data_IF_164139868299
#
_entry.id   IF_164139868299
#
_cell.length_a   1.000
_cell.length_b   1.000
_cell.length_c   1.000
_cell.angle_alpha   90.00
_cell.angle_beta   90.00
_cell.angle_gamma   90.00
#
_symmetry.space_group_name_H-M   'P 1'
#
loop_
_entity.id
_entity.type
_entity.pdbx_description
1 polymer ?
#
# COMPACT_ATOMS: atom_id res chain seq x y z
N UNK A 1 -50.67 24.40 -75.09
CA UNK A 1 -49.89 23.43 -74.26
C UNK A 1 -49.08 24.31 -73.56
N UNK A 2 -48.65 24.51 -72.29
CA UNK A 2 -47.48 24.91 -71.11
C UNK A 2 -46.15 25.37 -72.09
N UNK A 3 -45.52 26.36 -71.30
CA UNK A 3 -45.28 27.15 -70.37
C UNK A 3 -44.39 27.94 -70.30
N UNK A 4 -44.14 29.00 -69.33
CA UNK A 4 -43.86 30.77 -69.11
C UNK A 4 -42.50 30.04 -68.46
N UNK A 5 -41.13 30.80 -68.31
CA UNK A 5 -40.59 31.25 -67.51
C UNK A 5 -39.43 32.74 -67.49
N UNK A 6 -39.48 33.48 -67.19
CA UNK A 6 -39.19 34.98 -66.98
C UNK A 6 -36.99 34.43 -66.27
N UNK A 7 -36.90 35.36 -66.29
CA UNK A 7 -35.55 35.86 -66.69
C UNK A 7 -34.62 36.00 -65.15
N UNK A 8 -33.03 35.75 -65.37
CA UNK A 8 -32.21 35.86 -64.48
C UNK A 8 -32.50 37.30 -63.66
N UNK A 9 -32.28 37.10 -62.45
CA UNK A 9 -31.26 38.45 -61.43
C UNK A 9 -30.44 37.81 -61.06
N UNK A 10 -29.32 38.72 -60.89
CA UNK A 10 -28.22 38.29 -59.91
C UNK A 10 -28.50 38.98 -58.85
N UNK A 11 -28.00 38.70 -57.61
CA UNK A 11 -28.19 39.34 -56.68
C UNK A 11 -27.00 38.89 -55.95
N UNK A 12 -25.57 39.65 -55.53
CA UNK A 12 -24.29 39.76 -54.92
C UNK A 12 -24.66 39.78 -53.28
N UNK A 13 -24.15 38.39 -52.95
CA UNK A 13 -24.26 38.26 -51.80
C UNK A 13 -22.61 38.72 -50.74
N UNK A 14 -22.57 39.94 -50.13
CA UNK A 14 -21.22 40.28 -49.35
C UNK A 14 -21.30 39.45 -48.16
N UNK A 15 -20.49 38.20 -48.00
CA UNK A 15 -20.13 37.68 -46.70
C UNK A 15 -18.75 38.16 -45.76
N UNK A 16 -19.72 39.19 -44.59
CA UNK A 16 -18.61 39.68 -43.36
C UNK A 16 -18.50 38.37 -42.90
N UNK A 17 -16.83 38.11 -42.88
CA UNK A 17 -16.27 37.30 -42.15
C UNK A 17 -16.46 38.13 -40.51
N UNK A 18 -17.07 37.83 -39.43
CA UNK A 18 -16.99 37.93 -38.16
C UNK A 18 -15.52 37.45 -37.81
N UNK A 19 -14.50 38.24 -37.83
CA UNK A 19 -13.34 37.37 -36.72
C UNK A 19 -14.23 37.27 -35.32
N UNK A 20 -14.44 35.65 -34.93
CA UNK A 20 -14.42 35.75 -33.47
C UNK A 20 -13.30 35.67 -32.83
N UNK A 21 -12.54 36.67 -31.75
CA UNK A 21 -11.42 37.07 -31.23
C UNK A 21 -12.26 35.74 -29.98
N UNK A 22 -11.44 34.70 -30.31
CA UNK A 22 -11.41 33.68 -28.69
C UNK A 22 -10.76 33.85 -27.81
N UNK A 23 -11.48 34.56 -27.01
CA UNK A 23 -10.74 34.30 -25.42
C UNK A 23 -10.49 33.30 -25.39
N UNK A 24 -9.15 32.68 -25.75
CA UNK A 24 -8.30 31.56 -25.66
C UNK A 24 -8.78 31.34 -23.88
N UNK A 25 -9.10 29.14 -24.59
CA UNK A 25 -9.29 28.97 -23.06
C UNK A 25 -7.82 28.77 -22.04
N UNK A 26 -8.14 29.25 -20.94
CA UNK A 26 -6.55 29.40 -20.06
C UNK A 26 -6.15 27.97 -19.98
N UNK A 27 -4.98 27.70 -19.89
CA UNK A 27 -4.47 26.19 -19.76
C UNK A 27 -4.74 26.09 -17.79
N UNK A 28 -4.25 24.72 -17.20
CA UNK A 28 -3.85 24.22 -16.38
C UNK A 28 -3.54 25.11 -15.78
N UNK A 29 -1.99 25.39 -15.85
CA UNK A 29 -1.14 26.17 -14.81
C UNK A 29 -1.57 27.52 -14.68
N UNK A 30 -1.84 28.13 -15.53
CA UNK A 30 -2.88 29.52 -15.32
C UNK A 30 -3.76 29.70 -14.43
N UNK A 31 -5.00 28.56 -14.79
CA UNK A 31 -5.94 28.38 -14.27
C UNK A 31 -5.73 27.91 -11.91
N UNK A 32 -4.72 27.14 -12.66
CA UNK A 32 -4.41 26.85 -10.84
C UNK A 32 -3.22 27.87 -10.40
N UNK A 33 -2.62 28.43 -11.11
CA UNK A 33 -1.65 29.12 -10.38
C UNK A 33 -0.57 28.66 -10.06
N UNK A 34 -0.16 27.27 -10.95
CA UNK A 34 1.18 26.81 -10.25
C UNK A 34 2.06 27.14 -10.80
N UNK A 35 2.69 28.08 -11.44
CA UNK A 35 3.77 29.10 -11.96
C UNK A 35 3.95 30.39 -10.65
N UNK A 36 3.11 30.26 -10.09
CA UNK A 36 3.12 31.49 -8.81
C UNK A 36 4.12 31.22 -7.46
N UNK A 37 4.52 30.18 -7.17
CA UNK A 37 5.59 29.74 -6.13
C UNK A 37 6.26 28.30 -6.42
N UNK A 38 7.33 27.51 -5.56
CA UNK A 38 7.98 26.62 -6.01
C UNK A 38 6.75 25.01 -5.76
N UNK A 39 6.69 24.40 -7.15
CA UNK A 39 6.19 23.52 -7.11
C UNK A 39 6.78 22.06 -6.06
N UNK A 40 5.47 21.28 -5.37
CA UNK A 40 5.74 20.20 -4.66
C UNK A 40 4.65 19.56 -5.43
N UNK A 41 5.33 17.99 -4.61
CA UNK A 41 4.77 16.76 -5.30
C UNK A 41 4.16 15.70 -4.19
N UNK A 42 3.22 15.62 -3.72
CA UNK A 42 3.50 14.51 -2.58
C UNK A 42 1.76 13.84 -2.48
N UNK A 43 1.79 13.05 -2.02
CA UNK A 43 0.48 12.52 -1.48
C UNK A 43 -0.87 13.06 -1.16
N UNK A 44 -1.80 12.57 -0.70
CA UNK A 44 -3.54 13.28 -0.32
C UNK A 44 -2.98 13.16 1.60
N UNK A 45 -2.18 12.56 2.10
CA UNK A 45 -2.03 12.67 3.46
C UNK A 45 -1.02 13.34 4.44
N UNK A 46 -0.30 14.48 2.66
CA UNK A 46 0.57 15.93 3.31
C UNK A 46 2.22 15.66 3.19
N UNK A 47 2.34 14.28 3.07
CA UNK A 47 3.67 14.16 2.47
C UNK A 47 4.28 14.76 1.30
N UNK A 48 5.15 15.25 0.89
CA UNK A 48 5.42 16.05 0.25
C UNK A 48 7.03 16.48 -0.01
N UNK A 49 7.84 16.52 -1.34
CA UNK A 49 8.96 16.73 -1.56
C UNK A 49 8.70 17.83 -2.91
N UNK A 50 9.58 18.66 -2.80
CA UNK A 50 10.15 20.15 -3.98
C UNK A 50 10.43 19.37 -5.36
N UNK A 51 9.80 19.96 -6.11
CA UNK A 51 10.22 19.61 -7.40
C UNK A 51 11.22 20.38 -7.89
N UNK A 52 12.35 20.06 -8.12
CA UNK A 52 13.52 20.60 -8.59
C UNK A 52 13.90 21.24 -9.62
N UNK A 53 13.13 20.48 -10.93
CA UNK A 53 13.08 21.12 -12.06
C UNK A 53 11.49 21.11 -12.23
N UNK A 54 10.62 22.18 -12.28
CA UNK A 54 9.52 22.11 -12.52
C UNK A 54 8.97 22.30 -13.31
N UNK A 55 10.05 23.12 -14.72
CA UNK A 55 9.66 23.46 -16.08
C UNK A 55 9.05 21.91 -16.78
N UNK A 56 9.29 20.89 -16.90
CA UNK A 56 9.09 20.02 -17.41
C UNK A 56 7.28 19.32 -17.23
N UNK A 57 7.02 19.40 -15.75
CA UNK A 57 5.44 19.41 -15.36
C UNK A 57 4.69 20.82 -15.59
N UNK A 58 5.22 21.86 -15.26
CA UNK A 58 4.54 22.73 -15.78
C UNK A 58 4.18 23.02 -17.49
N UNK A 59 4.96 22.44 -18.12
CA UNK A 59 4.50 22.45 -19.67
C UNK A 59 4.15 20.88 -20.17
N UNK A 60 3.71 20.08 -19.10
CA UNK A 60 3.32 18.92 -19.60
C UNK A 60 1.75 19.09 -18.73
N UNK A 61 1.65 20.01 -18.03
CA UNK A 61 0.33 20.57 -17.56
C UNK A 61 -0.24 21.47 -18.30
N UNK A 62 0.88 22.75 -19.09
CA UNK A 62 0.12 23.57 -20.17
C UNK A 62 -0.50 22.71 -20.98
N UNK A 63 -0.09 21.59 -21.30
CA UNK A 63 -0.37 20.49 -22.69
C UNK A 63 -1.22 19.51 -22.15
N UNK A 64 -1.57 19.85 -20.69
CA UNK A 64 -2.76 18.71 -20.90
C UNK A 64 -4.01 19.25 -21.51
N UNK A 65 -4.87 17.75 -21.83
CA UNK A 65 -6.38 18.36 -22.93
C UNK A 65 -7.77 18.28 -21.52
N UNK A 66 -8.22 19.25 -21.37
CA UNK A 66 -9.90 19.22 -20.99
C UNK A 66 -10.76 17.99 -21.70
N UNK A 67 -11.36 17.50 -20.53
CA UNK A 67 -12.11 16.32 -20.64
C UNK A 67 -13.76 16.53 -20.08
N UNK A 68 -14.44 16.53 -20.93
CA UNK A 68 -15.78 17.20 -20.88
C UNK A 68 -16.74 16.03 -20.17
N UNK A 69 -16.57 14.99 -20.35
CA UNK A 69 -16.76 13.66 -19.89
C UNK A 69 -16.04 12.92 -19.08
N UNK A 70 -15.41 12.79 -18.13
CA UNK A 70 -14.26 11.66 -17.93
C UNK A 70 -14.89 10.40 -17.18
N UNK A 71 -15.29 9.75 -17.74
CA UNK A 71 -16.20 8.58 -16.78
C UNK A 71 -15.47 7.70 -16.43
N UNK A 72 -14.43 7.64 -16.49
CA UNK A 72 -12.92 7.00 -15.85
C UNK A 72 -12.48 7.48 -14.71
N UNK A 73 -12.09 8.88 -14.47
CA UNK A 73 -11.64 10.15 -13.55
C UNK A 73 -12.11 9.63 -12.50
N UNK A 74 -11.29 8.91 -11.25
CA UNK A 74 -11.32 9.14 -9.69
C UNK A 74 -11.92 10.36 -8.84
N UNK A 75 -12.27 9.97 -8.17
CA UNK A 75 -12.06 11.84 -7.48
C UNK A 75 -10.62 12.48 -6.82
N UNK A 76 -10.85 13.38 -6.45
CA UNK A 76 -10.11 14.20 -6.57
C UNK A 76 -9.23 13.74 -4.86
N UNK A 77 -10.37 13.38 -4.02
CA UNK A 77 -9.89 12.21 -2.31
C UNK A 77 -9.15 10.84 -2.80
N UNK A 78 -9.56 10.44 -3.62
CA UNK A 78 -9.07 9.07 -4.55
C UNK A 78 -7.46 9.23 -5.47
N UNK A 79 -7.07 10.21 -5.83
CA UNK A 79 -5.92 10.82 -6.64
C UNK A 79 -4.69 10.49 -5.24
N UNK A 80 -3.66 9.51 -6.57
CA UNK A 80 -2.37 9.31 -5.68
C UNK A 80 -1.76 10.12 -5.12
N UNK A 81 -1.17 11.25 -5.91
CA UNK A 81 -0.45 12.10 -6.05
C UNK A 81 -1.35 13.50 -6.10
N UNK A 82 -0.82 14.70 -5.14
CA UNK A 82 -1.56 16.08 -5.11
C UNK A 82 0.46 16.99 -5.83
N UNK A 83 -0.31 17.72 -6.51
CA UNK A 83 0.31 19.02 -6.77
C UNK A 83 0.62 20.44 -5.81
N UNK A 84 1.00 20.94 -5.48
CA UNK A 84 1.25 22.18 -4.69
C UNK A 84 1.95 23.27 -5.18
N UNK A 85 1.13 24.35 -4.98
CA UNK A 85 1.88 25.47 -5.72
C UNK A 85 2.25 26.48 -4.63
N UNK A 86 2.28 27.06 -3.61
CA UNK A 86 1.68 28.08 -2.32
C UNK A 86 0.15 27.25 -2.33
N UNK A 87 -0.99 27.90 -1.93
CA UNK A 87 -2.07 26.96 -1.72
C UNK A 87 -3.02 26.28 -2.53
N UNK A 88 -2.40 26.80 -4.15
CA UNK A 88 -3.11 25.86 -4.93
C UNK A 88 -3.18 24.52 -5.15
N UNK A 89 -3.84 23.81 -5.43
CA UNK A 89 -3.89 22.24 -5.66
C UNK A 89 -4.46 21.63 -6.86
N UNK A 90 -3.43 20.55 -7.29
CA UNK A 90 -3.76 19.71 -8.64
C UNK A 90 -3.70 18.26 -8.52
N UNK A 91 -4.71 17.62 -8.60
CA UNK A 91 -4.97 16.46 -8.30
C UNK A 91 -4.35 15.03 -9.20
N UNK A 92 -3.53 14.50 -9.50
CA UNK A 92 -3.12 13.31 -10.23
C UNK A 92 -3.85 12.06 -10.05
N UNK A 93 -4.75 11.54 -11.00
CA UNK A 93 -5.38 10.09 -11.21
C UNK A 93 -4.16 9.16 -11.79
N UNK A 94 -3.53 8.66 -11.04
CA UNK A 94 -2.12 7.78 -11.86
C UNK A 94 -2.84 6.93 -12.72
N UNK A 95 -4.22 6.35 -12.44
CA UNK A 95 -4.83 5.03 -13.10
C UNK A 95 -5.46 5.21 -14.39
N UNK A 96 -6.21 6.67 -14.05
CA UNK A 96 -6.65 7.56 -15.37
C UNK A 96 -5.98 8.02 -16.03
N UNK A 97 -4.72 8.80 -15.40
CA UNK A 97 -3.62 9.53 -16.56
C UNK A 97 -4.57 10.89 -16.79
N UNK A 98 -5.26 11.46 -15.12
CA UNK A 98 -6.09 12.80 -15.48
C UNK A 98 -5.42 13.35 -14.14
N UNK A 99 -5.43 14.82 -14.60
CA UNK A 99 -4.95 15.77 -13.55
C UNK A 99 -6.58 16.71 -13.26
N UNK A 100 -6.38 16.57 -12.25
CA UNK A 100 -8.02 17.20 -11.33
C UNK A 100 -7.83 18.96 -11.06
N UNK A 101 -8.46 19.76 -11.23
CA UNK A 101 -8.10 21.21 -10.60
C UNK A 101 -9.75 21.75 -10.26
N UNK A 102 -9.79 21.39 -8.23
CA UNK A 102 -10.92 21.90 -8.13
C UNK A 102 -11.01 23.01 -7.59
N UNK A 103 -11.91 24.06 -7.96
CA UNK A 103 -11.86 25.49 -7.95
C UNK A 103 -13.57 25.70 -7.07
N UNK A 104 -13.90 26.28 -6.05
CA UNK A 104 -15.12 26.51 -5.67
C UNK A 104 -16.10 25.84 -5.41
N UNK A 105 -15.16 24.21 -5.55
CA UNK A 105 -16.54 23.07 -5.44
C UNK A 105 -16.90 22.47 -6.67
N UNK A 106 -16.34 23.32 -7.77
CA UNK A 106 -16.15 22.56 -9.53
C UNK A 106 -15.49 22.08 -9.72
N UNK A 107 -15.39 20.67 -10.22
CA UNK A 107 -13.62 20.00 -10.88
C UNK A 107 -13.67 20.26 -12.24
N UNK A 108 -12.45 20.12 -12.53
CA UNK A 108 -12.24 20.58 -13.92
C UNK A 108 -11.08 19.26 -14.46
N UNK A 109 -11.24 18.04 -15.13
CA UNK A 109 -10.51 17.55 -15.26
C UNK A 109 -9.68 17.24 -16.95
N UNK A 110 -8.70 17.15 -17.10
CA UNK A 110 -7.71 16.77 -17.91
C UNK A 110 -6.76 16.02 -18.27
N UNK A 111 -7.05 15.51 -19.29
CA UNK A 111 -5.77 14.24 -20.08
C UNK A 111 -4.22 13.98 -19.99
N UNK A 112 -3.83 14.26 -18.70
CA UNK A 112 -1.99 13.87 -19.45
C UNK A 112 -1.42 12.91 -18.81
N UNK A 113 -0.26 12.32 -19.69
CA UNK A 113 0.45 11.37 -18.93
C UNK A 113 1.55 11.70 -17.99
N UNK A 114 1.55 11.59 -16.91
CA UNK A 114 3.33 11.99 -16.54
C UNK A 114 3.66 11.49 -15.55
N UNK A 115 3.69 9.94 -15.76
CA UNK A 115 4.65 8.94 -15.18
C UNK A 115 5.68 8.62 -14.78
N UNK A 116 6.29 9.04 -16.39
CA UNK A 116 7.89 9.33 -16.69
C UNK A 116 8.21 10.56 -15.81
N UNK A 117 7.56 11.75 -15.43
CA UNK A 117 7.87 13.10 -14.85
C UNK A 117 8.15 12.15 -12.84
N UNK A 118 7.15 11.91 -12.54
CA UNK A 118 7.00 11.10 -11.31
C UNK A 118 8.24 10.77 -10.76
N UNK A 119 8.00 9.81 -11.49
CA UNK A 119 9.47 8.31 -11.62
C UNK A 119 10.54 9.38 -11.18
N UNK A 120 11.38 10.26 -11.89
CA UNK A 120 12.34 11.45 -11.59
C UNK A 120 12.26 11.97 -10.11
N UNK A 121 11.60 12.29 -9.72
CA UNK A 121 11.46 12.86 -8.27
C UNK A 121 11.52 11.90 -6.98
N UNK A 122 13.08 12.15 -6.71
CA UNK A 122 13.00 11.64 -5.76
C UNK A 122 12.71 11.69 -3.95
N UNK A 123 12.23 11.05 -3.26
CA UNK A 123 11.89 11.13 -1.93
C UNK A 123 10.47 10.83 -2.23
N UNK A 124 9.59 11.02 -3.04
CA UNK A 124 7.86 10.32 -3.12
C UNK A 124 7.93 9.44 -2.62
N UNK A 125 6.46 9.45 -1.50
CA UNK A 125 6.23 8.29 -1.17
C UNK A 125 5.76 7.68 -1.54
N UNK A 126 5.58 6.07 -1.41
CA UNK A 126 5.25 5.34 -2.23
C UNK A 126 3.28 5.32 -2.13
N UNK A 127 2.92 5.48 -3.09
CA UNK A 127 1.59 5.73 -3.04
C UNK A 127 0.76 4.04 -2.40
N UNK A 128 -0.47 4.56 -1.15
CA UNK A 128 -0.87 4.25 -0.39
C UNK A 128 -2.77 3.81 -0.62
N UNK A 129 -3.00 2.84 -1.29
CA UNK A 129 -4.57 2.78 -1.80
C UNK A 129 -4.92 1.74 -0.66
N UNK A 130 -6.45 1.74 -0.39
CA UNK A 130 -7.53 1.12 0.53
C UNK A 130 -7.55 0.11 -0.83
N UNK A 131 -8.05 -1.10 -0.02
CA UNK A 131 -8.15 -2.23 -0.93
C UNK A 131 -6.87 -3.08 -1.60
N UNK A 132 -7.37 -4.37 -2.57
CA UNK A 132 -6.44 -5.11 -3.02
C UNK A 132 -6.89 -5.63 -4.24
N UNK A 133 -6.32 -6.61 -5.70
CA UNK A 133 -6.62 -7.17 -6.40
C UNK A 133 -6.06 -7.73 -6.71
N UNK A 134 -5.85 -8.94 -5.85
CA UNK A 134 -5.19 -10.11 -6.39
C UNK A 134 -5.85 -11.35 -5.20
N UNK A 135 -6.13 -12.13 -6.28
CA UNK A 135 -7.72 -13.47 -5.73
C UNK A 135 -6.51 -14.14 -4.71
N UNK A 136 -5.20 -15.02 -5.18
CA UNK A 136 -4.47 -15.58 -4.07
C UNK A 136 -4.19 -14.72 -2.95
N UNK A 137 -3.70 -13.52 -2.71
CA UNK A 137 -3.71 -13.12 -1.25
C UNK A 137 -5.42 -13.27 -0.31
N UNK A 138 -6.00 -12.62 -1.47
CA UNK A 138 -7.55 -12.96 -0.96
C UNK A 138 -7.60 -14.23 -0.30
N UNK A 139 -7.26 -15.32 -1.03
CA UNK A 139 -7.77 -16.30 -0.47
C UNK A 139 -6.95 -16.74 0.82
N UNK A 140 -5.57 -16.58 1.01
CA UNK A 140 -4.87 -16.81 2.30
C UNK A 140 -5.29 -16.13 3.35
N UNK A 141 -5.74 -14.81 2.72
CA UNK A 141 -6.38 -14.04 4.27
C UNK A 141 -7.27 -14.38 5.12
N UNK A 142 -8.19 -15.09 4.53
CA UNK A 142 -9.47 -16.11 4.96
C UNK A 142 -8.62 -16.46 6.52
N UNK A 143 -7.25 -17.08 6.30
CA UNK A 143 -6.43 -17.97 7.36
C UNK A 143 -5.54 -17.07 7.85
N UNK A 144 -4.93 -16.18 6.98
CA UNK A 144 -3.79 -15.65 7.62
C UNK A 144 -3.91 -14.61 8.38
N UNK A 145 -5.57 -14.49 8.56
CA UNK A 145 -5.68 -12.99 9.13
C UNK A 145 -6.67 -13.70 10.74
N UNK A 146 -6.56 -14.67 10.72
CA UNK A 146 -6.85 -15.51 12.34
C UNK A 146 -5.55 -15.31 13.69
N UNK A 147 -5.31 -14.26 14.00
CA UNK A 147 -4.04 -13.96 14.50
C UNK A 147 -4.48 -13.69 15.76
N UNK A 148 -4.02 -14.38 17.07
CA UNK A 148 -4.57 -13.49 18.59
C UNK A 148 -3.67 -12.60 18.54
N UNK A 149 -3.12 -11.54 18.27
CA UNK A 149 -2.86 -10.02 18.62
C UNK A 149 -2.41 -9.50 17.04
N UNK A 150 -2.45 -7.89 16.94
CA UNK A 150 -2.01 -7.43 15.80
C UNK A 150 -0.88 -7.70 15.79
N UNK A 151 -0.97 -8.20 13.98
CA UNK A 151 0.43 -8.36 13.17
C UNK A 151 -0.31 -7.39 11.83
N UNK A 152 0.87 -7.28 10.87
CA UNK A 152 0.87 -7.00 9.86
C UNK A 152 1.64 -8.05 8.70
N UNK A 153 1.40 -8.37 7.54
CA UNK A 153 1.59 -9.42 6.42
C UNK A 153 2.13 -8.07 5.50
N UNK A 154 2.90 -8.04 4.59
CA UNK A 154 3.80 -7.45 3.13
C UNK A 154 3.72 -8.12 2.37
N UNK A 155 2.76 -8.72 1.41
CA UNK A 155 3.21 -9.69 0.92
C UNK A 155 4.05 -8.97 -0.52
N UNK A 156 5.16 -8.89 -1.36
CA UNK A 156 5.43 -8.39 -2.35
C UNK A 156 5.16 -8.82 -3.83
N UNK A 157 4.78 -7.89 -4.50
CA UNK A 157 4.30 -8.17 -5.84
C UNK A 157 4.93 -7.10 -6.61
N UNK A 158 6.17 -7.99 -7.45
CA UNK A 158 6.96 -7.26 -8.21
C UNK A 158 7.50 -5.77 -7.97
N UNK A 159 7.20 -4.63 -8.16
CA UNK A 159 8.07 -3.65 -7.55
C UNK A 159 6.56 -3.21 -6.23
N UNK A 160 6.28 -3.66 -6.20
CA UNK A 160 4.76 -2.76 -5.33
C UNK A 160 4.56 -3.89 -4.05
N UNK A 161 3.49 -3.70 -3.56
CA UNK A 161 3.07 -4.99 -2.51
C UNK A 161 1.40 -4.65 -1.59
N UNK A 162 1.12 -5.71 -1.04
CA UNK A 162 -0.25 -6.01 -0.60
C UNK A 162 0.09 -5.25 0.84
N UNK A 163 -0.09 -4.58 1.51
CA UNK A 163 -0.05 -4.04 3.03
C UNK A 163 -1.01 -5.04 3.37
N UNK A 164 -1.41 -5.73 4.68
CA UNK A 164 -2.81 -6.74 5.55
C UNK A 164 -2.04 -6.19 6.87
N UNK A 165 -3.17 -5.94 7.66
CA UNK A 165 -3.03 -4.92 8.94
C UNK A 165 -3.65 -6.15 9.73
N UNK A 166 -3.54 -6.54 10.36
CA UNK A 166 -4.69 -7.70 11.17
C UNK A 166 -5.01 -6.73 12.70
N UNK A 167 -6.21 -6.91 13.47
CA UNK A 167 -6.07 -6.41 14.67
C UNK A 167 -5.57 -7.44 15.45
N UNK A 168 -5.94 -8.31 15.19
CA UNK A 168 -6.10 -9.45 16.95
C UNK A 168 -6.81 -9.97 16.51
N UNK A 169 -7.93 -11.10 17.44
CA UNK A 169 -9.07 -11.58 17.84
C UNK A 169 -9.72 -10.46 18.30
N UNK A 170 -10.81 -10.39 18.19
CA UNK A 170 -11.43 -9.42 19.14
C UNK A 170 -13.04 -9.90 18.99
N UNK A 171 -13.80 -9.52 20.31
CA UNK A 171 -15.10 -10.24 21.30
C UNK A 171 -16.29 -9.87 20.51
N UNK A 172 -15.91 -9.03 19.75
CA UNK A 172 -17.53 -8.51 18.73
C UNK A 172 -16.85 -8.52 17.31
N UNK A 173 -18.32 -8.95 16.77
CA UNK A 173 -18.03 -8.66 15.31
C UNK A 173 -18.25 -7.13 15.29
N UNK A 174 -17.88 -6.67 13.70
CA UNK A 174 -18.53 -4.90 13.02
C UNK A 174 -17.28 -4.11 13.55
N UNK A 175 -15.98 -4.96 14.27
CA UNK A 175 -15.07 -3.66 13.99
C UNK A 175 -14.48 -2.88 13.00
N UNK A 176 -14.21 -1.68 12.51
CA UNK A 176 -13.65 -1.32 11.64
C UNK A 176 -12.41 -0.57 11.72
N UNK A 177 -11.87 -0.52 10.53
CA UNK A 177 -9.90 -0.23 10.53
C UNK A 177 -10.20 1.01 9.70
N UNK A 178 -9.91 2.63 10.29
CA UNK A 178 -9.42 3.31 9.52
C UNK A 178 -8.52 3.42 9.51
N UNK A 179 -7.70 4.13 8.11
CA UNK A 179 -6.60 4.67 7.82
C UNK A 179 -6.64 6.34 8.37
N UNK A 180 -6.22 6.34 9.36
CA UNK A 180 -5.70 7.75 10.13
C UNK A 180 -4.94 8.42 9.62
N UNK A 181 -3.58 8.24 9.31
CA UNK A 181 -2.27 8.86 9.17
C UNK A 181 -1.08 8.00 8.39
N UNK A 182 -1.16 8.69 7.38
CA UNK A 182 0.52 8.34 6.91
C UNK A 182 1.78 8.93 6.23
N UNK A 183 2.29 8.79 7.06
CA UNK A 183 3.90 9.73 6.78
C UNK A 183 4.75 9.04 6.53
N UNK A 184 5.99 9.32 5.29
CA UNK A 184 7.14 8.66 4.74
C UNK A 184 8.12 10.03 5.09
N UNK A 185 9.31 8.91 5.69
CA UNK A 185 10.61 10.26 6.33
C UNK A 185 11.89 8.72 6.22
N UNK A 186 12.87 9.07 5.36
CA UNK A 186 14.04 8.50 5.70
C UNK A 186 13.53 6.69 4.95
N UNK A 187 13.00 6.36 4.37
CA UNK A 187 12.83 5.16 3.31
C UNK A 187 11.66 4.50 4.07
N UNK A 188 11.15 5.04 5.85
CA UNK A 188 9.87 4.38 6.03
C UNK A 188 8.82 4.90 5.96
N UNK A 189 7.86 4.11 5.59
CA UNK A 189 6.17 4.59 5.66
C UNK A 189 5.72 4.11 6.99
N UNK A 190 5.40 4.83 7.85
CA UNK A 190 4.27 5.20 8.77
C UNK A 190 3.08 5.22 8.88
N UNK A 191 2.02 3.96 9.04
CA UNK A 191 0.62 3.54 8.48
C UNK A 191 0.20 3.85 10.04
N UNK A 192 -0.82 4.48 10.33
CA UNK A 192 -1.86 4.52 11.71
C UNK A 192 -3.28 4.30 11.29
N UNK A 193 -3.43 3.20 11.89
CA UNK A 193 -5.19 2.37 11.58
C UNK A 193 -5.82 2.36 13.25
N UNK A 194 -6.39 3.28 12.69
CA UNK A 194 -7.72 3.07 13.99
C UNK A 194 -8.56 2.09 14.25
N UNK A 195 -8.80 1.84 15.18
CA UNK A 195 -9.43 0.45 14.85
C UNK A 195 -11.07 1.37 16.12
N UNK A 196 -11.87 1.13 15.30
CA UNK A 196 -12.73 1.70 15.77
C UNK A 196 -14.00 0.26 16.06
N UNK A 197 -14.31 0.44 17.29
CA UNK A 197 -15.63 -0.54 17.75
C UNK A 197 -16.85 -0.87 17.54
N UNK A 198 -17.49 -1.89 17.25
CA UNK A 198 -18.91 -1.43 16.58
C UNK A 198 -19.82 -0.82 17.81
N UNK A 199 -20.92 -0.18 17.40
CA UNK A 199 -21.60 1.19 17.95
C UNK A 199 -22.79 -0.51 18.91
N UNK A 200 -22.75 -1.53 18.44
CA UNK A 200 -23.54 -2.34 18.40
C UNK A 200 -23.18 -3.96 18.03
N UNK A 201 -24.05 -5.25 18.54
CA UNK A 201 -22.93 -6.44 17.45
C UNK A 201 -23.29 -7.69 18.35
N UNK A 202 -23.08 -8.61 17.18
CA UNK A 202 -22.87 -10.18 18.16
C UNK A 202 -21.47 -10.06 18.68
N UNK A 203 -21.87 -10.73 20.13
CA UNK A 203 -20.63 -11.44 21.17
C UNK A 203 -19.82 -12.44 20.54
N UNK A 204 -19.73 -12.48 18.88
CA UNK A 204 -19.18 -13.55 18.25
C UNK A 204 -17.79 -13.04 17.98
N UNK A 205 -16.72 -13.82 17.92
CA UNK A 205 -15.05 -13.34 17.72
C UNK A 205 -15.15 -13.16 16.49
N UNK A 206 -14.31 -12.19 16.42
CA UNK A 206 -13.92 -11.28 14.70
C UNK A 206 -12.66 -11.51 14.55
N UNK A 207 -12.21 -11.46 13.77
CA UNK A 207 -10.27 -10.93 13.22
C UNK A 207 -10.37 -9.96 11.92
N UNK A 208 -10.47 -8.37 12.61
CA UNK A 208 -10.61 -7.21 11.76
C UNK A 208 -9.59 -7.38 10.66
N UNK A 209 -9.65 -6.95 9.86
CA UNK A 209 -8.49 -7.08 8.75
C UNK A 209 -8.70 -5.69 7.61
N UNK A 210 -7.68 -4.99 7.26
CA UNK A 210 -7.07 -3.80 6.68
C UNK A 210 -6.26 -3.93 5.44
N UNK A 211 -6.77 -3.54 4.26
CA UNK A 211 -5.39 -3.88 2.97
C UNK A 211 -5.47 -3.06 2.33
N UNK A 212 -3.91 -2.94 2.17
CA UNK A 212 -3.77 -1.56 1.06
C UNK A 212 -2.60 -2.21 0.21
N UNK A 213 -2.78 -1.59 -1.16
CA UNK A 213 -1.78 -1.27 -2.31
C UNK A 213 -1.25 -0.35 -2.12
N UNK A 214 0.38 -1.03 -2.21
CA UNK A 214 1.18 -0.19 -2.18
C UNK A 214 1.49 -0.40 -3.60
N UNK A 215 2.13 1.51 -4.22
CA UNK A 215 3.14 1.49 -5.46
C UNK A 215 3.96 0.82 -5.72
N UNK A 216 4.88 1.21 -4.49
CA UNK A 216 6.42 0.56 -4.36
C UNK A 216 6.38 0.12 -3.59
N UNK A 217 7.46 -0.89 -2.98
CA UNK A 217 8.19 -1.43 -1.46
C UNK A 217 8.73 -0.38 -0.95
N UNK A 218 8.21 -0.21 0.36
CA UNK A 218 8.82 0.81 1.41
C UNK A 218 9.16 -0.31 2.51
N UNK A 219 9.82 -0.01 3.41
CA UNK A 219 9.92 -0.10 4.95
C UNK A 219 8.93 0.44 5.75
N UNK A 220 8.48 -0.45 6.52
CA UNK A 220 6.77 -0.27 7.00
C UNK A 220 6.68 -0.29 8.73
N UNK A 221 6.26 0.54 9.13
CA UNK A 221 5.94 1.20 10.24
C UNK A 221 4.77 1.41 10.63
N UNK A 222 3.86 0.00 10.78
CA UNK A 222 2.64 0.59 11.55
C UNK A 222 1.87 -0.06 12.88
N UNK A 223 1.21 0.69 12.84
CA UNK A 223 0.64 1.14 14.20
C UNK A 223 -1.23 1.54 14.61
N UNK A 224 -1.57 0.85 15.62
CA UNK A 224 -3.02 0.25 15.40
C UNK A 224 -3.27 1.27 16.49
N UNK A 225 -3.78 2.20 16.20
CA UNK A 225 -4.79 3.38 17.67
C UNK A 225 -6.10 2.44 17.95
N UNK A 226 -6.17 2.26 19.22
CA UNK A 226 -7.21 2.04 20.20
C UNK A 226 -7.97 2.97 21.24
N UNK A 227 -8.85 3.60 21.51
CA UNK A 227 -9.33 4.56 22.18
C UNK A 227 -9.95 3.34 23.63
N UNK A 228 -8.76 4.24 24.42
CA UNK A 228 -8.68 3.26 25.74
C UNK A 228 -9.57 4.81 27.02
N UNK A 229 -9.39 3.86 28.46
CA UNK A 229 -9.75 4.61 29.24
C UNK A 229 -9.50 6.13 29.68
N UNK A 230 -7.92 6.31 29.57
CA UNK A 230 -7.58 7.39 29.51
C UNK A 230 -6.71 7.95 28.26
N UNK A 231 -7.28 7.74 26.88
CA UNK A 231 -7.53 8.20 25.62
C UNK A 231 -7.04 7.41 24.81
N UNK A 232 -6.16 7.90 24.18
CA UNK A 232 -5.87 6.77 22.23
C UNK A 232 -4.83 6.08 23.18
N UNK A 233 -4.38 4.61 23.05
CA UNK A 233 -3.55 4.11 23.05
C UNK A 233 -3.11 3.63 21.32
N UNK A 234 -1.39 3.93 21.64
CA UNK A 234 -1.24 3.71 20.33
C UNK A 234 0.06 2.40 20.32
N UNK A 235 -0.37 1.16 19.45
CA UNK A 235 0.04 -0.44 19.48
C UNK A 235 1.13 -0.98 18.44
N UNK A 236 1.86 -0.55 18.30
CA UNK A 236 3.40 -0.76 17.51
C UNK A 236 2.64 -2.29 17.16
N UNK A 237 2.51 -2.36 15.79
CA UNK A 237 1.92 -3.98 14.80
C UNK A 237 3.21 -4.29 14.41
N UNK A 238 3.73 -5.85 15.02
CA UNK A 238 4.62 -6.37 14.09
C UNK A 238 4.19 -6.34 12.02
N UNK A 239 5.68 -6.72 11.81
CA UNK A 239 5.52 -6.75 10.22
C UNK A 239 6.44 -7.54 10.13
N UNK A 240 5.76 -8.65 9.15
CA UNK A 240 6.26 -9.82 8.49
C UNK A 240 6.28 -9.18 6.88
N UNK A 241 7.53 -9.41 6.14
CA UNK A 241 7.78 -9.49 5.03
C UNK A 241 7.30 -11.11 3.95
N UNK A 242 6.58 -11.02 3.10
CA UNK A 242 5.92 -12.17 2.54
C UNK A 242 6.87 -11.65 0.77
N UNK A 243 7.74 -13.09 0.79
CA UNK A 243 8.16 -13.02 -0.82
C UNK A 243 7.21 -13.75 -1.55
N UNK A 244 7.48 -13.72 -2.88
CA UNK A 244 6.69 -14.48 -3.55
C UNK A 244 7.27 -15.99 -3.20
N UNK A 245 6.26 -17.08 -3.45
CA UNK A 245 6.94 -18.20 -3.32
C UNK A 245 6.94 -18.67 -1.54
N UNK A 246 6.91 -17.62 -1.03
CA UNK A 246 7.26 -18.25 0.44
C UNK A 246 6.33 -18.78 1.04
N UNK A 247 6.45 -20.07 2.02
CA UNK A 247 5.71 -21.19 2.24
C UNK A 247 5.28 -20.50 4.03
N UNK A 248 6.36 -20.18 4.31
CA UNK A 248 6.51 -19.88 5.88
C UNK A 248 6.06 -18.22 6.17
N UNK A 249 5.49 -17.99 7.16
CA UNK A 249 5.35 -16.84 7.91
C UNK A 249 5.90 -16.77 9.65
N UNK A 250 6.87 -15.95 10.01
CA UNK A 250 6.76 -15.73 11.16
C UNK A 250 6.28 -14.76 11.71
N UNK A 251 5.41 -14.67 12.49
CA UNK A 251 4.95 -13.64 13.25
C UNK A 251 5.50 -13.07 14.51
N UNK A 252 6.13 -14.02 15.74
CA UNK A 252 6.59 -13.95 16.45
C UNK A 252 8.04 -15.10 16.53
N UNK A 253 8.73 -14.60 16.91
CA UNK A 253 9.07 -14.05 17.65
C UNK A 253 9.54 -12.80 16.34
N UNK A 254 9.95 -11.39 16.42
CA UNK A 254 9.94 -10.61 14.97
C UNK A 254 11.40 -10.21 14.64
N UNK A 255 11.84 -10.27 13.35
CA UNK A 255 12.87 -10.24 12.88
C UNK A 255 13.67 -9.18 13.84
N UNK A 256 14.82 -9.56 13.87
CA UNK A 256 15.70 -8.57 15.32
C UNK A 256 14.96 -8.76 16.80
N UNK A 257 14.12 -9.40 17.23
CA UNK A 257 14.42 -10.23 18.27
C UNK A 257 15.64 -10.43 18.97
N UNK A 258 15.31 -9.93 20.67
CA UNK A 258 16.32 -10.45 21.31
C UNK A 258 15.62 -11.66 22.14
N UNK A 259 16.50 -13.16 21.93
CA UNK A 259 15.79 -14.26 22.36
C UNK A 259 16.30 -14.54 23.63
N UNK A 260 15.86 -15.50 24.71
CA UNK A 260 15.84 -15.77 25.91
C UNK A 260 16.15 -16.95 25.94
N UNK A 261 16.28 -17.45 26.74
CA UNK A 261 16.22 -19.26 26.75
C UNK A 261 15.00 -20.01 26.81
N UNK A 262 13.99 -19.54 26.86
CA UNK A 262 12.61 -19.81 26.44
C UNK A 262 11.75 -18.97 25.01
N UNK A 263 11.67 -19.41 23.53
CA UNK A 263 11.00 -18.85 23.12
C UNK A 263 9.70 -19.28 22.71
N UNK A 264 8.70 -17.92 22.58
CA UNK A 264 7.48 -18.96 21.60
C UNK A 264 7.43 -18.18 20.48
N UNK A 265 7.32 -19.61 19.77
CA UNK A 265 7.20 -18.97 18.30
C UNK A 265 5.46 -19.02 17.57
N UNK A 266 4.95 -18.23 16.88
CA UNK A 266 3.90 -18.23 16.08
C UNK A 266 4.15 -17.80 14.74
N UNK A 267 3.14 -18.63 13.95
CA UNK A 267 3.27 -18.04 12.56
C UNK A 267 2.28 -18.88 12.01
N UNK A 268 2.57 -19.18 10.23
CA UNK A 268 1.97 -20.03 9.55
C UNK A 268 2.95 -20.74 8.55
N UNK A 269 2.00 -21.78 8.28
CA UNK A 269 3.15 -22.82 7.58
C UNK A 269 2.27 -23.43 6.13
N UNK A 270 2.39 -23.12 5.14
CA UNK A 270 2.50 -24.12 3.67
C UNK A 270 2.95 -25.10 3.23
N UNK A 271 2.77 -26.11 4.26
CA UNK A 271 4.17 -27.08 3.38
C UNK A 271 3.82 -28.08 3.62
N UNK A 272 4.53 -29.20 2.74
CA UNK A 272 3.52 -30.81 2.38
C UNK A 272 3.38 -31.25 4.24
N UNK A 273 2.39 -32.26 4.02
CA UNK A 273 2.38 -32.16 5.63
C UNK A 273 1.92 -32.25 6.82
N UNK A 274 2.16 -30.65 6.50
CA UNK A 274 2.15 -29.62 7.65
C UNK A 274 3.13 -29.82 8.35
N UNK A 275 4.43 -30.56 7.89
CA UNK A 275 5.56 -30.55 8.54
C UNK A 275 6.54 -29.79 8.47
N UNK A 276 7.98 -30.10 9.36
CA UNK A 276 8.56 -29.17 9.11
C UNK A 276 9.89 -28.69 10.15
N UNK A 277 11.17 -28.35 10.30
CA UNK A 277 11.51 -28.30 11.18
C UNK A 277 12.04 -27.03 11.68
N UNK A 278 12.03 -26.46 12.94
CA UNK A 278 13.17 -25.65 13.02
C UNK A 278 14.07 -25.51 14.32
N UNK A 279 15.07 -24.66 13.33
CA UNK A 279 16.55 -24.81 14.25
C UNK A 279 16.50 -23.10 14.30
N UNK A 280 17.49 -23.05 15.80
CA UNK A 280 18.03 -21.54 16.22
C UNK A 280 19.25 -21.56 16.56
N UNK A 281 19.86 -21.03 15.56
CA UNK A 281 21.42 -20.94 15.43
C UNK A 281 22.17 -19.84 16.21
N UNK A 282 23.25 -19.40 16.83
CA UNK A 282 23.84 -18.59 17.07
C UNK A 282 25.61 -18.25 15.86
N UNK A 283 24.99 -19.05 14.89
CA UNK A 283 26.59 -19.20 14.08
C UNK A 283 27.77 -19.69 14.34
N UNK A 284 27.85 -20.57 15.73
CA UNK A 284 28.74 -21.43 15.92
C UNK A 284 27.90 -22.90 16.20
N UNK A 285 27.24 -22.70 17.17
CA UNK A 285 26.06 -23.70 17.93
C UNK A 285 24.65 -23.72 17.29
N UNK A 286 24.25 -24.96 17.32
CA UNK A 286 22.56 -24.87 16.97
C UNK A 286 22.02 -24.93 18.64
N UNK A 287 21.45 -24.11 18.64
CA UNK A 287 20.98 -23.87 20.49
C UNK A 287 19.28 -24.38 20.74
N UNK A 288 18.62 -25.25 19.33
CA UNK A 288 17.40 -25.52 19.69
C UNK A 288 16.72 -26.02 18.01
N UNK A 289 17.03 -27.11 18.46
CA UNK A 289 15.86 -27.81 17.09
C UNK A 289 14.45 -28.31 17.93
N UNK A 290 13.62 -28.55 16.68
CA UNK A 290 12.19 -28.92 16.53
C UNK A 290 11.27 -29.38 15.34
N UNK A 291 10.94 -30.50 15.20
CA UNK A 291 9.70 -30.87 14.08
C UNK A 291 8.20 -30.06 14.63
N UNK A 292 7.80 -29.45 14.14
CA UNK A 292 7.07 -28.67 14.15
C UNK A 292 5.89 -29.26 13.12
N UNK A 293 4.48 -29.15 13.60
CA UNK A 293 3.25 -29.36 12.46
C UNK A 293 2.47 -28.29 12.65
N UNK A 294 1.97 -28.03 11.69
CA UNK A 294 1.25 -26.59 11.59
C UNK A 294 -0.64 -27.10 11.60
N UNK A 295 -1.34 -26.41 11.56
CA UNK A 295 -2.86 -26.49 11.68
C UNK A 295 -3.46 -27.50 10.22
N UNK A 296 -2.71 -27.28 9.46
CA UNK A 296 -3.04 -27.60 7.91
C UNK A 296 -1.85 -27.58 7.12
N UNK A 297 -1.82 -28.28 5.93
CA UNK A 297 -0.93 -28.35 5.15
C UNK A 297 -1.05 -27.96 3.25
N UNK A 298 0.03 -27.98 2.83
CA UNK A 298 -0.09 -27.14 1.53
C UNK A 298 -1.40 -28.19 0.41
N UNK A 299 -2.47 -27.62 -0.01
CA UNK A 299 -2.27 -26.12 -0.68
C UNK A 299 -2.61 -25.11 0.33
N UNK A 300 -3.31 -24.95 1.74
CA UNK A 300 -3.58 -24.39 2.72
C UNK A 300 -2.23 -24.08 3.67
N UNK A 301 -2.87 -22.85 4.06
CA UNK A 301 -2.38 -22.30 5.20
C UNK A 301 -2.55 -22.85 6.59
N UNK A 302 -1.35 -23.84 7.43
CA UNK A 302 -1.82 -23.98 8.66
C UNK A 302 -1.11 -22.83 9.74
N UNK A 303 -1.73 -22.96 10.63
CA UNK A 303 -1.41 -22.20 11.98
C UNK A 303 -0.38 -23.18 12.55
N UNK A 304 0.92 -22.33 13.23
CA UNK A 304 2.08 -23.19 14.24
C UNK A 304 1.74 -22.01 15.49
N UNK A 305 2.13 -23.16 16.42
CA UNK A 305 2.17 -22.38 17.67
C UNK A 305 3.08 -23.03 18.74
N UNK A 306 4.20 -22.69 19.31
CA UNK A 306 5.01 -24.02 20.42
C UNK A 306 6.22 -23.19 20.92
N UNK A 307 6.49 -23.78 21.80
CA UNK A 307 7.76 -23.47 22.83
C UNK A 307 9.06 -24.21 22.30
N UNK A 308 9.91 -23.74 22.05
CA UNK A 308 11.59 -24.11 21.99
C UNK A 308 12.05 -23.23 23.13
N UNK A 309 13.06 -23.96 23.87
CA UNK A 309 13.72 -23.94 25.01
C UNK A 309 14.76 -24.00 24.33
N UNK A 310 15.61 -22.63 24.68
CA UNK A 310 17.29 -22.66 23.61
C UNK A 310 18.68 -22.94 24.81
N UNK A 311 19.76 -23.85 24.71
CA UNK A 311 20.62 -23.67 25.26
C UNK A 311 21.06 -22.32 25.11
N UNK A 312 22.28 -21.62 26.10
CA UNK A 312 22.69 -20.15 26.21
C UNK A 312 23.84 -19.97 24.73
N UNK A 313 23.81 -19.14 24.28
CA UNK A 313 23.83 -18.21 22.96
C UNK A 313 25.29 -18.12 23.41
N UNK A 314 26.39 -17.87 22.52
CA UNK A 314 27.63 -18.20 22.76
C UNK A 314 28.37 -16.55 22.06
N UNK A 315 27.21 -16.64 20.62
CA UNK A 315 27.33 -15.60 19.88
C UNK A 315 26.02 -14.47 20.55
N UNK A 316 26.47 -13.29 20.08
CA UNK A 316 24.95 -12.38 20.50
C UNK A 316 24.29 -12.50 19.30
N UNK A 317 24.41 -13.00 18.14
CA UNK A 317 24.11 -12.88 16.91
C UNK A 317 22.95 -13.92 16.70
N UNK A 318 22.18 -14.23 15.67
CA UNK A 318 21.62 -15.46 15.58
C UNK A 318 20.88 -16.18 14.43
N UNK A 319 20.13 -16.52 14.19
CA UNK A 319 19.14 -17.10 13.54
C UNK A 319 18.28 -18.53 13.76
N UNK A 320 16.64 -17.68 13.35
CA UNK A 320 15.63 -19.23 13.20
C UNK A 320 16.25 -19.40 11.88
N UNK A 321 16.02 -20.71 11.78
CA UNK A 321 15.84 -21.39 10.56
C UNK A 321 14.83 -22.34 10.21
N UNK A 322 13.78 -21.99 9.26
CA UNK A 322 12.46 -23.00 9.08
C UNK A 322 12.82 -23.95 7.76
N UNK A 323 12.81 -25.13 8.12
CA UNK A 323 13.46 -26.31 7.22
C UNK A 323 12.71 -27.42 6.78
N UNK A 324 12.71 -27.22 5.68
CA UNK A 324 11.91 -28.76 5.38
C UNK A 324 12.39 -29.48 4.58
N UNK A 325 12.48 -30.81 3.89
CA UNK A 325 13.13 -31.64 2.73
C UNK A 325 12.50 -31.81 1.47
N UNK A 326 13.40 -32.02 0.64
CA UNK A 326 12.72 -32.04 -1.36
C UNK A 326 11.76 -33.52 -1.18
N UNK A 327 10.39 -33.71 -1.42
CA UNK A 327 10.36 -34.97 -1.79
C UNK A 327 10.79 -35.76 -2.87
N UNK A 328 11.27 -35.31 -3.70
CA UNK A 328 11.81 -35.73 -5.22
C UNK A 328 13.14 -36.25 -4.60
N UNK A 329 14.26 -35.45 -3.82
CA UNK A 329 15.50 -36.07 -3.56
C UNK A 329 16.10 -36.17 -2.10
N UNK A 330 15.07 -35.55 -1.43
CA UNK A 330 15.53 -35.70 0.23
C UNK A 330 16.05 -33.88 0.67
N UNK A 331 16.82 -33.28 -0.29
CA UNK A 331 17.67 -32.11 -0.18
C UNK A 331 16.93 -31.45 0.93
N UNK A 332 17.28 -30.68 1.81
CA UNK A 332 17.16 -29.70 3.12
C UNK A 332 16.99 -28.41 1.70
N UNK A 333 15.62 -28.02 2.23
CA UNK A 333 14.90 -26.81 2.05
C UNK A 333 15.39 -26.16 2.82
N UNK A 334 15.81 -24.49 2.75
CA UNK A 334 15.75 -23.47 3.68
C UNK A 334 14.36 -22.70 4.05
N UNK A 335 13.21 -22.47 3.66
CA UNK A 335 12.15 -21.97 3.80
C UNK A 335 11.99 -20.27 4.15
N UNK A 336 12.90 -20.53 5.24
CA UNK A 336 12.41 -18.81 6.02
C UNK A 336 13.83 -19.20 6.77
N UNK A 337 14.46 -17.74 6.81
CA UNK A 337 15.99 -17.44 7.53
C UNK A 337 15.21 -16.30 8.44
N UNK A 338 15.09 -15.95 9.43
CA UNK A 338 14.76 -14.95 10.90
C UNK A 338 15.95 -14.46 11.48
N UNK A 339 16.45 -13.32 11.08
CA UNK A 339 17.75 -12.72 12.29
C UNK A 339 17.07 -12.48 13.22
N UNK A 340 17.81 -12.86 14.37
CA UNK A 340 17.65 -12.54 16.06
C UNK A 340 18.56 -11.92 16.54
N UNK A 341 18.44 -11.56 17.38
CA UNK A 341 20.15 -11.66 18.85
C UNK A 341 19.62 -12.34 19.85
N UNK A 342 20.60 -12.46 20.55
CA UNK A 342 20.77 -13.01 21.95
C UNK A 342 21.54 -11.55 23.40
N UNK A 343 20.73 -11.82 24.25
CA UNK A 343 21.49 -10.79 25.49
C UNK A 343 22.48 -11.07 25.69
N UNK A 344 23.52 -10.67 25.49
CA UNK A 344 24.63 -10.46 26.21
C UNK A 344 24.43 -10.69 28.16
N UNK A 345 25.27 -12.15 28.09
CA UNK A 345 25.61 -12.38 29.31
C UNK A 345 26.54 -11.09 30.21
#
# INVERSE_FOLDING_TARGET
MRGRNLPLLLIALLALSIFATGCGAKDLVSLAGLDKADLYVGDRYGNRVKVENPDEFLEAFKSARFVKDPKDARSEIEAEYVFYSGESKVYYDAKGKYLMFVDKGKRSVYAANIDALLAQVSGLPPAITPGFDDEEIAEWLETLSQVDQPAALVFRRGDGAVLAVMAGQRSQDGYKMNLENVSYSMGELTVDLRLVPPEGGAQTASYPVATFTLSEYADLNVRLVQSGTGGDDLIQVPVAVVEEGQNIILLRPERGSILTERVKMTGFARVWEASFIVEVEDGHNVLGIKQVTASEGAPGWGKFEFWMDLEPATSPYGTIIFVTYSAKDGSRIEELKVPVGFGGK
#
